data_IF_913658058718
#
_entry.id   IF_913658058718
#
_cell.length_a   1.000
_cell.length_b   1.000
_cell.length_c   1.000
_cell.angle_alpha   90.00
_cell.angle_beta   90.00
_cell.angle_gamma   90.00
#
_symmetry.space_group_name_H-M   'P 1'
#
loop_
_entity.id
_entity.type
_entity.pdbx_description
1 polymer ?
#
# COMPACT_ATOMS: atom_id res chain seq x y z
N UNK A 1 6.54 -38.05 -14.03
CA UNK A 1 6.85 -37.82 -12.29
C UNK A 1 6.37 -36.66 -12.61
N UNK A 2 5.78 -35.98 -12.31
CA UNK A 2 5.35 -34.96 -12.05
C UNK A 2 6.62 -34.01 -10.82
N UNK A 3 7.37 -33.48 -10.78
CA UNK A 3 8.30 -32.57 -10.36
C UNK A 3 7.71 -31.92 -8.97
N UNK A 4 7.49 -32.52 -8.04
CA UNK A 4 6.91 -32.06 -6.95
C UNK A 4 7.46 -31.46 -5.95
N UNK A 5 8.94 -31.20 -5.83
CA UNK A 5 9.65 -30.61 -5.40
C UNK A 5 10.36 -29.36 -5.42
N UNK A 6 9.90 -28.86 -7.08
CA UNK A 6 10.31 -27.32 -7.19
C UNK A 6 9.49 -26.66 -7.00
N UNK A 7 10.34 -25.24 -6.10
CA UNK A 7 9.78 -24.50 -5.67
C UNK A 7 9.02 -23.42 -7.23
N UNK A 8 7.73 -22.51 -7.07
CA UNK A 8 7.49 -21.89 -7.56
C UNK A 8 7.93 -20.50 -7.23
N UNK A 9 8.11 -19.32 -8.03
CA UNK A 9 8.75 -17.74 -7.70
C UNK A 9 7.50 -17.44 -8.58
N UNK A 10 6.58 -16.45 -8.05
CA UNK A 10 5.87 -15.64 -8.79
C UNK A 10 6.61 -14.43 -8.74
N UNK A 11 6.54 -13.34 -10.21
CA UNK A 11 6.80 -12.02 -9.97
C UNK A 11 8.43 -11.85 -10.58
N UNK A 12 9.38 -13.29 -10.44
CA UNK A 12 10.67 -13.46 -10.65
C UNK A 12 10.66 -14.32 -11.93
N UNK A 13 11.56 -13.57 -12.87
CA UNK A 13 11.82 -14.12 -14.37
C UNK A 13 12.83 -14.82 -13.98
N UNK A 14 12.74 -15.78 -15.22
CA UNK A 14 14.16 -16.90 -15.10
C UNK A 14 15.38 -16.54 -14.53
N UNK A 15 15.95 -15.38 -15.80
CA UNK A 15 17.22 -14.90 -15.22
C UNK A 15 17.38 -14.75 -13.90
N UNK A 16 16.61 -13.88 -13.42
CA UNK A 16 17.25 -13.50 -11.54
C UNK A 16 16.99 -14.88 -10.94
N UNK A 17 15.78 -15.55 -10.93
CA UNK A 17 15.31 -16.96 -10.41
C UNK A 17 17.02 -17.86 -10.38
N UNK A 18 17.29 -17.56 -11.95
CA UNK A 18 18.72 -18.21 -11.67
C UNK A 18 20.16 -18.19 -10.96
N UNK A 19 19.81 -16.83 -10.93
CA UNK A 19 20.79 -15.84 -10.34
C UNK A 19 20.50 -15.77 -8.80
N UNK A 20 19.65 -15.82 -8.02
CA UNK A 20 19.63 -15.05 -7.08
C UNK A 20 18.48 -16.07 -6.37
N UNK A 21 18.05 -17.15 -6.77
CA UNK A 21 17.22 -18.23 -6.21
C UNK A 21 16.02 -17.63 -5.23
N UNK A 22 15.73 -18.09 -4.15
CA UNK A 22 14.70 -17.43 -3.33
C UNK A 22 14.80 -16.56 -2.47
N UNK A 23 15.94 -15.78 -2.67
CA UNK A 23 16.58 -14.79 -1.97
C UNK A 23 15.78 -13.68 -2.37
N UNK A 24 15.00 -12.61 -1.29
CA UNK A 24 14.07 -11.46 -1.21
C UNK A 24 13.16 -11.98 -1.74
N UNK A 25 12.57 -13.51 -1.66
CA UNK A 25 11.17 -13.77 -2.01
C UNK A 25 10.72 -13.98 -0.51
N UNK A 26 9.20 -13.74 -0.17
CA UNK A 26 8.52 -14.36 0.76
C UNK A 26 7.76 -15.46 0.50
N UNK A 27 7.18 -16.59 1.57
CA UNK A 27 6.37 -17.76 1.15
C UNK A 27 4.94 -17.25 1.06
N UNK A 28 4.55 -16.97 -0.06
CA UNK A 28 3.18 -16.81 0.09
C UNK A 28 2.24 -17.87 0.35
N UNK A 29 2.17 -19.29 -0.17
CA UNK A 29 1.71 -20.45 0.28
C UNK A 29 2.24 -21.40 -0.50
N UNK A 30 1.31 -22.68 -0.61
CA UNK A 30 1.47 -23.83 -1.48
C UNK A 30 0.77 -23.91 -2.74
N UNK A 31 0.93 -24.66 -3.57
CA UNK A 31 0.05 -25.13 -4.99
C UNK A 31 -1.11 -25.21 -4.52
N UNK A 32 -2.28 -25.41 -5.07
CA UNK A 32 -3.35 -26.33 -4.51
C UNK A 32 -3.24 -27.61 -5.95
N UNK A 33 -3.81 -28.22 -5.10
CA UNK A 33 -3.42 -29.89 -6.14
C UNK A 33 -4.99 -30.44 -6.02
N UNK A 34 -5.76 -31.27 -6.55
CA UNK A 34 -7.21 -31.82 -6.29
C UNK A 34 -7.11 -32.97 -5.90
N UNK A 35 -5.87 -33.71 -5.80
CA UNK A 35 -5.22 -35.11 -5.00
C UNK A 35 -5.05 -34.83 -3.82
N UNK A 36 -6.40 -35.01 -2.97
CA UNK A 36 -5.99 -35.32 -1.57
C UNK A 36 -6.01 -33.87 -0.58
N UNK A 37 -7.21 -33.11 -0.48
CA UNK A 37 -6.98 -31.66 0.21
C UNK A 37 -6.18 -32.08 2.19
N UNK A 38 -5.73 -33.05 2.37
CA UNK A 38 -5.03 -33.32 3.67
C UNK A 38 -3.34 -33.42 3.25
N UNK A 39 -2.96 -33.58 2.13
CA UNK A 39 -1.30 -34.05 1.95
C UNK A 39 -0.72 -32.70 1.54
N UNK A 40 -0.75 -32.11 2.40
CA UNK A 40 0.05 -30.23 2.18
C UNK A 40 1.81 -30.90 2.21
N UNK A 41 2.05 -31.82 2.60
CA UNK A 41 3.66 -32.16 2.12
C UNK A 41 3.95 -32.37 0.62
N UNK A 42 3.10 -32.66 0.21
CA UNK A 42 3.37 -33.08 -1.14
C UNK A 42 3.31 -32.05 -2.22
N UNK A 43 3.48 -30.69 -1.76
CA UNK A 43 3.20 -29.01 -2.84
C UNK A 43 3.71 -28.47 -2.88
N UNK A 44 4.41 -28.09 -4.09
CA UNK A 44 5.06 -27.52 -4.14
C UNK A 44 5.15 -25.77 -3.83
N UNK A 45 6.15 -25.64 -2.97
CA UNK A 45 5.71 -24.15 -2.20
C UNK A 45 6.01 -22.76 -3.39
N UNK A 46 5.30 -22.01 -2.84
CA UNK A 46 4.42 -20.53 -3.65
C UNK A 46 5.45 -19.62 -3.14
N UNK A 47 6.52 -19.20 -3.42
CA UNK A 47 7.33 -17.99 -3.58
C UNK A 47 6.32 -16.65 -4.24
N UNK A 48 7.23 -15.30 -3.40
CA UNK A 48 6.53 -14.34 -3.94
C UNK A 48 7.52 -12.95 -4.28
N UNK A 49 8.00 -12.72 -5.29
CA UNK A 49 9.27 -11.66 -5.16
C UNK A 49 9.30 -10.45 -4.70
N UNK A 50 10.01 -10.14 -3.61
CA UNK A 50 9.64 -8.92 -2.81
C UNK A 50 11.13 -7.68 -2.72
N UNK A 51 12.25 -8.70 -3.77
CA UNK A 51 13.19 -7.63 -4.00
C UNK A 51 12.90 -6.54 -5.31
N UNK A 52 12.09 -6.37 -6.14
CA UNK A 52 12.09 -5.56 -7.03
C UNK A 52 11.08 -4.65 -6.75
N UNK A 53 10.80 -4.41 -7.60
CA UNK A 53 8.86 -2.95 -7.60
C UNK A 53 7.96 -3.74 -8.43
N UNK A 54 6.96 -4.02 -7.79
CA UNK A 54 5.56 -4.39 -8.46
C UNK A 54 4.28 -3.87 -8.32
N UNK A 55 3.71 -4.59 -8.87
CA UNK A 55 2.13 -3.63 -8.78
C UNK A 55 1.01 -5.29 -8.50
N UNK A 56 1.30 -5.44 -7.24
CA UNK A 56 0.21 -6.86 -6.96
C UNK A 56 -1.36 -6.35 -6.66
N UNK A 57 -2.04 -7.10 -7.51
CA UNK A 57 -3.81 -6.64 -7.58
C UNK A 57 -3.69 -8.18 -6.29
N UNK A 58 -5.29 -7.82 -5.72
CA UNK A 58 -5.53 -8.93 -4.89
C UNK A 58 -7.15 -8.64 -5.04
N UNK A 59 -7.42 -9.86 -5.75
CA UNK A 59 -9.88 -9.83 -5.74
C UNK A 59 -9.85 -10.23 -5.18
N UNK A 60 -11.08 -10.56 -4.70
CA UNK A 60 -12.15 -11.49 -3.83
C UNK A 60 -13.09 -10.64 -3.18
N UNK A 61 -14.22 -11.25 -3.48
CA UNK A 61 -15.48 -11.06 -2.44
C UNK A 61 -15.31 -10.64 -0.91
N UNK A 62 -16.33 -10.41 -0.36
CA UNK A 62 -16.39 -10.17 1.30
C UNK A 62 -15.88 -11.26 1.83
N UNK A 63 -15.03 -11.48 2.35
CA UNK A 63 -14.37 -12.28 3.69
C UNK A 63 -13.63 -13.72 2.88
N UNK A 64 -13.71 -13.73 1.19
CA UNK A 64 -12.86 -13.82 0.29
C UNK A 64 -10.89 -14.80 0.86
N UNK A 65 -10.43 -13.39 1.62
CA UNK A 65 -9.26 -13.47 2.23
C UNK A 65 -8.20 -12.72 1.86
N UNK A 66 -9.00 -11.58 1.45
CA UNK A 66 -7.86 -10.36 0.54
C UNK A 66 -7.08 -9.86 1.84
N UNK A 67 -7.42 -8.84 2.99
CA UNK A 67 -7.12 -8.50 3.91
C UNK A 67 -6.31 -9.53 4.56
N UNK A 68 -6.51 -10.83 4.38
CA UNK A 68 -5.98 -11.89 4.78
C UNK A 68 -4.34 -12.35 4.51
N UNK A 69 -4.81 -12.18 2.49
CA UNK A 69 -3.65 -12.39 1.82
C UNK A 69 -2.73 -11.45 1.68
N UNK A 70 -3.33 -9.68 1.93
CA UNK A 70 -2.51 -8.33 2.02
C UNK A 70 -1.50 -9.05 3.73
N UNK A 71 -2.32 -9.24 4.58
CA UNK A 71 -1.97 -9.73 5.63
C UNK A 71 -0.34 -10.49 5.91
N UNK A 72 -0.58 -11.60 5.56
CA UNK A 72 0.62 -12.85 4.69
C UNK A 72 1.32 -12.10 4.04
N UNK A 73 1.52 -11.62 3.04
CA UNK A 73 2.62 -10.82 2.38
C UNK A 73 3.49 -9.52 3.56
N UNK A 74 2.76 -8.89 4.26
CA UNK A 74 3.02 -8.12 5.12
C UNK A 74 3.54 -8.54 6.00
N UNK A 75 3.52 -9.58 6.63
CA UNK A 75 4.46 -10.52 7.75
C UNK A 75 4.92 -11.27 7.07
N UNK A 76 5.33 -11.63 5.70
CA UNK A 76 6.42 -12.05 5.13
C UNK A 76 7.64 -11.45 5.32
N UNK A 77 7.51 -10.12 4.62
CA UNK A 77 8.84 -9.10 4.83
C UNK A 77 10.00 -9.53 6.43
N UNK A 78 8.88 -9.73 7.45
CA UNK A 78 9.71 -9.63 8.46
C UNK A 78 10.19 -11.11 8.83
N UNK A 79 9.91 -12.12 8.09
CA UNK A 79 11.22 -13.02 8.35
C UNK A 79 12.17 -13.25 6.93
N UNK A 80 12.28 -12.18 6.09
CA UNK A 80 13.30 -12.13 5.27
C UNK A 80 14.76 -12.06 5.98
N UNK A 81 15.50 -12.30 5.15
CA UNK A 81 17.14 -12.13 5.56
C UNK A 81 17.05 -10.48 5.92
N UNK A 82 18.15 -10.49 6.88
CA UNK A 82 18.01 -9.11 8.01
C UNK A 82 18.87 -7.95 6.73
N UNK A 83 19.62 -8.69 5.76
CA UNK A 83 20.14 -7.66 4.32
C UNK A 83 19.64 -7.12 3.52
N UNK A 84 18.54 -8.24 3.41
CA UNK A 84 17.56 -7.67 2.73
C UNK A 84 16.40 -6.67 3.31
N UNK A 85 16.10 -7.30 4.31
CA UNK A 85 14.56 -6.80 4.78
C UNK A 85 14.87 -5.20 5.09
N UNK A 86 16.30 -5.12 5.69
CA UNK A 86 17.12 -3.35 5.64
C UNK A 86 16.80 -2.20 4.52
N UNK A 87 16.71 -2.63 3.18
CA UNK A 87 16.33 -2.26 1.34
C UNK A 87 15.25 -2.54 1.58
N UNK A 88 14.15 -2.55 2.71
CA UNK A 88 12.63 -2.54 2.18
C UNK A 88 12.17 -2.10 3.57
N UNK A 89 10.87 -1.49 3.07
CA UNK A 89 9.89 -1.11 3.55
C UNK A 89 8.49 -1.35 3.69
N UNK A 90 7.73 -1.27 4.32
CA UNK A 90 6.59 -1.98 4.17
C UNK A 90 5.21 -0.61 4.94
N UNK A 91 4.46 -0.18 4.70
CA UNK A 91 3.60 1.09 4.29
C UNK A 91 2.07 0.33 4.34
N UNK A 92 0.84 -0.25 5.26
CA UNK A 92 -0.49 -0.33 5.09
C UNK A 92 -1.27 0.89 5.25
N UNK A 93 -1.65 1.24 4.73
CA UNK A 93 -2.51 2.45 4.51
C UNK A 93 -4.31 1.59 5.30
N UNK A 94 -4.26 1.54 6.87
CA UNK A 94 -5.16 1.17 7.33
C UNK A 94 -6.59 1.74 7.35
N UNK A 95 -7.67 1.23 6.44
CA UNK A 95 -8.58 2.02 6.15
C UNK A 95 -9.87 1.49 7.49
N UNK A 96 -9.31 0.34 7.52
CA UNK A 96 -10.30 -0.43 8.09
C UNK A 96 -10.07 -0.44 9.96
N UNK A 97 -8.80 -0.84 10.31
CA UNK A 97 -8.57 -0.93 11.85
C UNK A 97 -8.14 -2.17 12.05
N UNK A 98 -7.74 -3.37 11.06
CA UNK A 98 -7.16 -4.34 11.33
C UNK A 98 -5.86 -5.19 11.54
N UNK A 99 -5.06 -4.31 10.99
CA UNK A 99 -3.78 -4.50 10.98
C UNK A 99 -2.52 -4.28 12.38
N UNK A 100 -3.25 -3.72 13.37
CA UNK A 100 -2.88 -3.41 14.54
C UNK A 100 -2.42 -4.90 15.42
N UNK A 101 -3.31 -5.53 14.97
CA UNK A 101 -3.68 -6.95 15.28
C UNK A 101 -2.03 -8.02 15.58
N UNK A 102 -1.12 -7.62 14.50
CA UNK A 102 0.12 -7.75 13.64
C UNK A 102 0.86 -8.12 14.79
N UNK A 103 0.88 -7.20 16.03
CA UNK A 103 2.08 -7.21 17.28
C UNK A 103 1.34 -8.14 17.79
N UNK A 104 0.43 -9.62 17.81
CA UNK A 104 -0.22 -10.71 18.61
C UNK A 104 -0.12 -11.90 17.69
N UNK A 105 0.64 -12.79 18.23
CA UNK A 105 0.87 -14.27 17.60
C UNK A 105 -0.46 -14.81 16.92
N UNK A 106 -0.23 -15.81 16.07
CA UNK A 106 -1.64 -16.79 16.14
C UNK A 106 -1.78 -17.83 16.28
N UNK A 107 -1.72 -17.98 17.68
CA UNK A 107 -2.21 -19.28 18.44
C UNK A 107 -3.14 -19.99 17.64
N UNK A 108 -3.84 -19.48 17.28
CA UNK A 108 -5.43 -20.41 16.98
C UNK A 108 -5.16 -21.32 15.74
N UNK A 109 -4.45 -20.93 15.06
CA UNK A 109 -3.74 -21.64 13.61
C UNK A 109 -2.47 -22.70 13.95
N UNK A 110 -2.21 -22.90 14.94
CA UNK A 110 -0.50 -23.57 15.28
C UNK A 110 -0.09 -24.47 14.86
N UNK A 111 -1.47 -25.24 14.62
CA UNK A 111 -1.53 -26.75 13.46
C UNK A 111 -1.52 -26.83 12.44
N UNK A 112 -2.19 -26.00 11.65
CA UNK A 112 -1.97 -25.04 10.38
C UNK A 112 -0.57 -24.46 10.33
N UNK A 113 0.05 -23.63 10.89
CA UNK A 113 1.06 -23.36 10.58
C UNK A 113 2.37 -24.11 10.61
N UNK A 114 2.53 -25.32 11.98
CA UNK A 114 3.64 -26.71 11.53
C UNK A 114 3.65 -26.38 10.25
N UNK A 115 2.36 -27.34 9.45
CA UNK A 115 2.19 -27.83 8.15
C UNK A 115 2.48 -27.32 7.09
N UNK A 116 3.60 -26.08 7.71
CA UNK A 116 4.23 -24.86 6.39
C UNK A 116 5.56 -24.63 7.11
N UNK A 117 5.94 -25.37 8.05
CA UNK A 117 7.08 -24.82 8.89
C UNK A 117 6.91 -23.73 9.25
N UNK A 118 6.01 -23.43 9.97
CA UNK A 118 6.20 -21.97 10.58
C UNK A 118 5.31 -22.31 11.50
N UNK A 119 5.57 -20.90 12.58
CA UNK A 119 5.42 -20.73 14.25
C UNK A 119 4.78 -19.45 14.42
N UNK A 120 3.39 -19.31 15.13
CA UNK A 120 3.31 -18.69 15.88
C UNK A 120 3.91 -17.27 16.27
N UNK A 121 3.82 -16.25 15.52
CA UNK A 121 4.76 -15.13 15.88
C UNK A 121 3.96 -13.79 16.02
N UNK A 122 4.28 -12.52 16.87
CA UNK A 122 3.96 -11.68 16.75
C UNK A 122 5.04 -10.91 15.72
N UNK A 123 4.48 -9.76 15.17
CA UNK A 123 4.89 -8.72 13.96
C UNK A 123 5.21 -7.31 14.52
N UNK A 124 6.12 -6.95 14.53
CA UNK A 124 6.57 -5.85 14.82
C UNK A 124 6.13 -4.77 13.74
N UNK A 125 5.00 -3.58 14.61
CA UNK A 125 4.53 -2.76 13.63
C UNK A 125 4.51 -1.58 14.41
N UNK A 126 5.05 -0.38 13.41
CA UNK A 126 4.81 0.78 14.21
C UNK A 126 3.40 1.68 13.81
N UNK A 127 2.42 1.84 14.46
CA UNK A 127 1.18 2.02 14.36
C UNK A 127 1.44 3.99 14.16
N UNK A 128 0.88 4.20 13.07
CA UNK A 128 0.59 5.99 13.23
C UNK A 128 -0.92 6.10 13.35
N UNK A 129 -1.27 7.49 13.85
CA UNK A 129 -2.93 7.45 13.81
C UNK A 129 -2.75 8.87 13.92
N UNK A 130 -4.11 9.57 13.43
CA UNK A 130 -4.04 10.88 13.27
C UNK A 130 -3.83 11.86 14.78
N UNK A 131 -3.02 12.85 15.08
CA UNK A 131 -3.12 13.65 16.13
C UNK A 131 -3.98 13.41 16.97
N UNK A 132 -5.52 14.14 16.83
CA UNK A 132 -6.56 14.10 17.82
C UNK A 132 -6.84 12.49 17.92
N UNK A 133 -6.70 11.16 17.54
CA UNK A 133 -7.72 10.15 17.61
C UNK A 133 -6.31 9.23 18.19
N UNK A 134 -5.76 10.22 18.46
CA UNK A 134 -3.80 9.08 19.20
C UNK A 134 -4.03 9.62 20.65
N UNK A 135 -4.55 10.85 20.59
CA UNK A 135 -4.59 11.04 22.18
C UNK A 135 -5.74 10.10 22.52
N UNK A 136 -6.72 9.87 21.97
CA UNK A 136 -8.00 9.86 22.21
C UNK A 136 -8.04 8.04 22.70
N UNK A 137 -7.32 7.73 21.85
CA UNK A 137 -6.58 6.01 21.75
C UNK A 137 -5.53 5.79 22.62
N UNK A 138 -4.75 6.68 23.42
CA UNK A 138 -3.71 6.30 24.31
C UNK A 138 -4.73 5.94 25.34
N UNK A 139 -5.64 7.12 25.73
CA UNK A 139 -6.50 7.05 27.08
C UNK A 139 -7.07 6.23 26.78
N UNK A 140 -8.25 5.61 25.67
CA UNK A 140 -9.06 4.09 26.19
C UNK A 140 -8.19 3.28 25.89
N UNK A 141 -6.96 2.70 25.84
CA UNK A 141 -6.03 2.19 26.12
C UNK A 141 -6.23 1.04 24.28
N UNK A 142 -6.41 1.57 23.59
CA UNK A 142 -6.76 0.97 22.15
C UNK A 142 -5.18 1.22 21.43
N UNK A 143 -4.64 0.46 20.66
CA UNK A 143 -3.36 0.07 19.83
C UNK A 143 -3.08 1.31 19.30
N UNK A 144 -1.91 2.07 19.73
CA UNK A 144 -1.41 2.90 18.70
C UNK A 144 -0.15 3.64 19.27
N UNK A 145 1.20 3.50 18.15
CA UNK A 145 2.48 4.03 18.63
C UNK A 145 2.88 5.62 18.58
N UNK A 146 2.65 6.42 17.54
CA UNK A 146 3.02 7.60 17.16
C UNK A 146 1.61 8.19 16.62
N UNK A 147 2.06 9.63 17.24
CA UNK A 147 0.97 10.90 16.33
C UNK A 147 1.65 10.93 14.78
N UNK A 148 0.40 10.80 14.10
CA UNK A 148 0.47 11.30 13.16
C UNK A 148 -0.40 12.61 12.60
N UNK A 149 0.88 13.57 11.54
CA UNK A 149 0.25 15.13 11.76
C UNK A 149 0.43 15.57 10.69
N UNK A 150 0.14 16.35 9.77
CA UNK A 150 0.19 16.72 8.35
C UNK A 150 0.46 18.26 9.01
N UNK A 151 1.41 19.12 8.33
CA UNK A 151 1.59 20.94 7.50
C UNK A 151 0.57 21.03 6.81
N UNK A 152 -0.49 21.82 6.97
CA UNK A 152 -1.10 22.92 5.51
C UNK A 152 -0.19 22.90 4.27
N UNK A 153 0.93 23.37 4.48
CA UNK A 153 2.21 23.70 3.65
C UNK A 153 2.83 22.29 2.59
N UNK A 154 2.30 20.83 3.14
CA UNK A 154 2.27 20.20 2.34
C UNK A 154 1.21 19.50 1.29
N UNK A 155 0.77 20.30 1.45
CA UNK A 155 -0.49 20.08 0.29
C UNK A 155 -0.54 21.27 -0.64
N UNK A 156 -0.96 20.54 -1.95
CA UNK A 156 -0.99 22.11 -2.73
C UNK A 156 -2.49 22.24 -3.14
N UNK A 157 -2.07 23.82 -4.06
CA UNK A 157 -3.90 24.28 -4.00
C UNK A 157 -4.80 23.07 -4.81
N UNK A 158 -4.01 22.36 -5.59
CA UNK A 158 -4.88 21.29 -6.59
C UNK A 158 -5.46 20.17 -5.35
N UNK A 159 -4.30 19.71 -4.28
CA UNK A 159 -5.09 18.89 -3.19
C UNK A 159 -5.60 19.32 -2.54
N UNK A 160 -5.68 20.72 -1.88
CA UNK A 160 -7.19 21.54 -1.33
C UNK A 160 -8.17 21.29 -1.82
N UNK A 161 -8.23 21.70 -3.62
CA UNK A 161 -9.49 22.35 -4.42
C UNK A 161 -10.04 20.79 -4.68
N UNK A 162 -9.05 19.91 -4.90
CA UNK A 162 -10.13 18.20 -4.54
C UNK A 162 -10.45 17.76 -3.51
N UNK A 163 -9.69 18.13 -2.81
CA UNK A 163 -10.43 17.83 -1.10
C UNK A 163 -12.13 18.61 -0.49
N UNK A 164 -11.79 19.73 -0.96
CA UNK A 164 -13.37 20.47 -1.07
C UNK A 164 -14.01 20.53 -1.94
N UNK A 165 -13.80 19.47 -3.08
CA UNK A 165 -14.58 19.95 -4.49
C UNK A 165 -14.92 20.47 -5.04
N UNK A 166 -13.77 21.44 -4.98
CA UNK A 166 -14.03 22.77 -5.79
C UNK A 166 -13.68 22.98 -7.05
N UNK A 167 -14.18 23.39 -7.69
CA UNK A 167 -13.45 23.93 -9.25
C UNK A 167 -12.86 24.69 -9.10
N UNK A 168 -11.45 24.66 -9.90
CA UNK A 168 -10.36 25.52 -10.11
C UNK A 168 -10.69 27.51 -10.68
N UNK A 169 -11.89 26.81 -11.37
CA UNK A 169 -12.35 28.25 -12.26
C UNK A 169 -13.13 28.77 -11.21
N UNK A 170 -13.70 28.00 -10.29
CA UNK A 170 -14.68 29.14 -9.43
C UNK A 170 -13.86 29.91 -8.90
N UNK A 171 -14.68 30.89 -8.35
CA UNK A 171 -14.38 31.76 -7.50
C UNK A 171 -14.07 31.80 -5.90
N UNK A 172 -14.38 30.43 -5.48
CA UNK A 172 -13.95 29.86 -4.45
C UNK A 172 -12.45 29.20 -4.28
N UNK A 173 -12.14 28.70 -5.66
CA UNK A 173 -11.19 28.00 -6.22
C UNK A 173 -9.73 28.94 -6.10
N UNK A 174 -10.14 30.19 -7.18
CA UNK A 174 -9.33 31.15 -7.58
C UNK A 174 -9.30 32.07 -6.02
N UNK A 175 -9.99 31.87 -5.03
CA UNK A 175 -9.42 32.49 -3.92
C UNK A 175 -8.93 31.80 -2.90
N UNK A 176 -8.74 30.38 -2.67
CA UNK A 176 -8.16 29.62 -2.29
C UNK A 176 -6.71 29.27 -2.80
N UNK A 177 -6.41 29.15 -4.22
CA UNK A 177 -5.04 29.32 -4.96
C UNK A 177 -4.60 30.43 -4.68
N UNK A 178 -5.28 31.85 -4.41
CA UNK A 178 -4.72 33.04 -4.04
C UNK A 178 -3.90 33.00 -2.94
N UNK A 179 -4.79 32.75 -1.74
CA UNK A 179 -4.28 32.49 -0.34
C UNK A 179 -2.88 31.71 -0.47
N UNK A 180 -3.06 30.26 -0.57
CA UNK A 180 -2.34 29.53 -1.00
C UNK A 180 -0.65 30.06 -1.11
N UNK A 181 -0.77 30.30 -2.58
CA UNK A 181 0.35 30.88 -3.43
C UNK A 181 0.83 31.68 -2.72
N UNK A 182 -0.03 32.94 -2.41
CA UNK A 182 0.68 33.91 -1.31
C UNK A 182 1.18 33.45 -0.26
N UNK A 183 0.64 32.59 0.48
CA UNK A 183 1.63 31.97 1.74
C UNK A 183 2.94 30.97 1.51
N UNK A 184 2.73 30.75 0.50
CA UNK A 184 4.05 29.46 -0.02
C UNK A 184 4.99 30.63 -0.50
N UNK A 185 5.04 31.45 -1.22
CA UNK A 185 5.85 32.51 -1.59
C UNK A 185 6.47 33.28 -0.76
N UNK A 186 5.82 33.60 0.63
CA UNK A 186 6.78 34.20 2.06
C UNK A 186 7.12 33.04 3.12
N UNK A 187 6.73 31.90 2.95
CA UNK A 187 6.63 30.96 4.04
C UNK A 187 6.65 30.14 3.63
N UNK A 188 7.82 28.61 4.34
CA UNK A 188 8.39 27.28 3.98
C UNK A 188 7.07 26.49 4.56
N UNK A 189 6.34 27.34 5.76
CA UNK A 189 5.23 26.60 6.39
C UNK A 189 4.52 27.20 7.40
N UNK A 190 2.96 27.10 7.17
CA UNK A 190 2.10 27.91 7.69
C UNK A 190 1.08 27.38 8.11
N UNK A 191 -0.16 27.36 8.69
CA UNK A 191 -1.20 26.69 9.47
C UNK A 191 -2.22 27.28 8.80
N UNK A 192 -3.91 26.17 9.26
CA UNK A 192 -5.29 26.34 8.74
C UNK A 192 -5.52 27.78 9.13
N UNK A 193 -4.89 28.47 10.11
CA UNK A 193 -5.84 29.56 10.93
C UNK A 193 -4.52 30.61 9.78
N UNK A 194 -3.79 30.57 9.31
CA UNK A 194 -3.33 31.45 8.57
C UNK A 194 -3.66 31.94 6.96
N UNK A 195 -3.99 30.30 6.92
CA UNK A 195 -4.42 30.40 4.85
C UNK A 195 -6.29 31.01 5.57
N UNK A 196 -6.62 30.95 6.69
CA UNK A 196 -7.93 31.67 7.02
C UNK A 196 -8.10 33.39 6.91
N UNK A 197 -6.92 33.16 7.61
CA UNK A 197 -6.19 35.08 7.75
C UNK A 197 -6.71 35.53 6.39
N UNK A 198 -5.33 35.11 5.67
CA UNK A 198 -5.31 35.39 4.14
C UNK A 198 -6.34 35.63 3.57
N UNK A 199 -7.46 34.61 3.21
CA UNK A 199 -8.73 34.44 2.73
C UNK A 199 -9.69 35.57 3.26
N UNK A 200 -9.96 35.57 4.51
CA UNK A 200 -10.82 37.03 5.30
C UNK A 200 -10.11 37.81 4.92
N UNK A 201 -8.98 38.82 4.99
CA UNK A 201 -8.45 40.17 4.45
C UNK A 201 -8.59 40.35 3.41
N UNK A 202 -8.44 39.40 1.98
CA UNK A 202 -8.35 39.45 0.55
C UNK A 202 -9.66 40.57 0.43
N UNK A 203 -9.29 41.59 -0.31
CA UNK A 203 -10.37 42.02 -0.73
C UNK A 203 -10.62 42.36 -2.06
N UNK A 204 -10.36 41.23 -2.88
CA UNK A 204 -10.77 41.19 -4.32
C UNK A 204 -11.39 40.17 -4.57
N UNK A 205 -12.03 39.48 -3.21
CA UNK A 205 -13.29 38.65 -3.62
C UNK A 205 -14.33 39.29 -2.90
N UNK A 206 -15.71 38.62 -3.00
CA UNK A 206 -17.14 38.65 -2.57
C UNK A 206 -16.93 38.13 -1.16
N UNK A 207 -17.63 38.91 -0.24
CA UNK A 207 -18.09 38.71 1.01
C UNK A 207 -18.61 36.75 1.52
N UNK A 208 -19.74 36.57 0.25
CA UNK A 208 -19.85 35.14 0.12
C UNK A 208 -18.49 34.02 0.27
N UNK A 209 -17.68 34.43 -0.75
CA UNK A 209 -16.83 33.63 -1.31
C UNK A 209 -15.88 33.43 -0.31
N UNK A 210 -15.44 34.68 0.29
CA UNK A 210 -14.48 33.96 1.50
C UNK A 210 -15.06 33.77 2.46
N UNK A 211 -16.20 33.72 2.92
CA UNK A 211 -17.25 32.74 4.36
C UNK A 211 -17.44 31.32 4.07
N UNK A 212 -17.22 31.26 2.52
CA UNK A 212 -17.89 30.17 2.61
C UNK A 212 -16.34 29.26 2.25
N UNK A 213 -15.23 29.80 1.79
CA UNK A 213 -14.15 29.14 1.69
C UNK A 213 -13.49 29.25 3.37
N UNK A 214 -13.37 30.22 4.15
CA UNK A 214 -13.20 30.00 5.56
C UNK A 214 -13.96 29.21 6.28
N UNK A 215 -15.37 28.79 5.88
CA UNK A 215 -15.90 27.70 6.89
C UNK A 215 -15.18 26.13 6.23
N UNK A 216 -14.94 25.78 5.38
CA UNK A 216 -14.37 25.03 4.27
C UNK A 216 -12.79 24.35 5.50
N UNK A 217 -11.75 25.83 5.78
CA UNK A 217 -10.68 25.35 6.37
C UNK A 217 -10.91 25.45 7.78
N UNK A 218 -11.99 26.01 7.99
CA UNK A 218 -12.68 25.52 9.84
C UNK A 218 -13.37 24.05 10.20
N UNK A 219 -14.00 23.79 8.86
CA UNK A 219 -14.22 22.32 9.02
C UNK A 219 -12.83 21.09 8.94
N UNK A 220 -12.07 21.76 8.00
CA UNK A 220 -10.74 21.30 7.71
C UNK A 220 -9.81 20.50 9.20
N UNK A 221 -9.77 21.76 10.24
CA UNK A 221 -8.79 22.12 11.41
C UNK A 221 -9.88 21.16 12.24
N UNK A 222 -10.94 20.69 12.19
CA UNK A 222 -11.65 19.71 12.91
C UNK A 222 -11.53 18.18 13.20
N UNK A 223 -10.81 17.80 11.86
CA UNK A 223 -10.33 16.50 11.08
C UNK A 223 -9.27 16.07 11.79
N UNK A 224 -8.81 16.86 12.81
CA UNK A 224 -7.79 16.45 13.77
C UNK A 224 -6.48 15.58 13.03
N UNK A 225 -5.95 15.81 11.86
CA UNK A 225 -4.85 15.64 10.84
C UNK A 225 -3.90 16.78 11.08
N UNK A 226 -3.91 17.60 10.77
CA UNK A 226 -3.52 19.00 10.89
C UNK A 226 -2.65 19.12 12.18
N UNK A 227 -1.51 19.98 12.04
CA UNK A 227 -1.06 20.32 13.21
C UNK A 227 0.75 21.04 13.40
N UNK A 228 0.71 21.86 14.64
CA UNK A 228 1.86 22.67 14.04
C UNK A 228 3.28 21.78 13.84
N UNK A 229 3.27 20.29 15.01
CA UNK A 229 4.48 19.95 14.29
C UNK A 229 4.43 18.44 13.58
N UNK A 230 4.40 18.52 12.57
CA UNK A 230 4.23 17.92 11.23
C UNK A 230 4.91 16.32 11.46
N UNK A 231 3.95 15.58 11.07
CA UNK A 231 5.48 14.00 10.54
C UNK A 231 6.48 13.97 9.75
N UNK A 232 7.40 13.90 9.71
CA UNK A 232 8.36 13.99 8.61
C UNK A 232 7.62 12.26 7.82
N UNK A 233 6.90 12.52 6.92
CA UNK A 233 6.82 11.49 5.93
C UNK A 233 7.60 10.67 4.88
N UNK A 234 8.97 10.96 5.19
CA UNK A 234 10.11 9.85 5.22
C UNK A 234 10.33 9.09 6.37
N UNK A 235 10.30 9.03 7.66
CA UNK A 235 9.88 8.56 8.93
C UNK A 235 8.91 6.98 8.55
N UNK A 236 7.52 7.41 8.08
CA UNK A 236 6.50 6.69 7.51
C UNK A 236 7.28 5.02 6.77
N UNK A 237 8.38 5.34 5.91
CA UNK A 237 9.32 4.59 4.91
C UNK A 237 10.56 3.68 5.74
N UNK A 238 10.43 3.59 7.00
CA UNK A 238 11.57 3.24 7.80
C UNK A 238 12.35 1.90 7.58
N UNK A 239 13.78 1.49 7.33
CA UNK A 239 14.27 0.51 6.42
C UNK A 239 13.79 -0.81 7.52
N UNK A 240 13.72 -1.77 7.29
CA UNK A 240 13.27 -3.08 7.39
C UNK A 240 11.87 -3.41 8.34
N UNK A 241 11.32 -2.10 8.68
CA UNK A 241 9.98 -1.56 9.55
C UNK A 241 8.56 -1.84 8.19
N UNK A 242 7.52 -2.51 9.48
CA UNK A 242 6.56 -2.42 8.88
C UNK A 242 5.26 -1.30 9.22
N UNK A 243 5.03 -0.39 8.87
CA UNK A 243 4.23 0.86 9.13
C UNK A 243 3.05 0.74 8.51
N UNK A 244 2.00 0.92 10.04
CA UNK A 244 0.54 1.07 9.78
C UNK A 244 -0.33 2.19 9.79
N UNK A 245 -0.15 3.09 8.72
CA UNK A 245 -0.95 4.26 8.95
C UNK A 245 -2.09 4.09 8.90
N UNK A 246 -2.79 4.23 10.38
CA UNK A 246 -4.42 3.90 10.80
C UNK A 246 -5.72 5.32 10.62
N UNK A 247 -6.16 5.03 9.27
CA UNK A 247 -6.84 6.55 8.57
C UNK A 247 -8.52 5.80 9.59
N UNK A 248 -8.37 4.46 9.83
CA UNK A 248 -9.54 3.90 9.93
C UNK A 248 -10.60 4.86 11.38
N UNK A 249 -10.19 5.74 12.07
CA UNK A 249 -11.07 6.70 12.40
C UNK A 249 -12.23 7.80 12.24
N UNK A 250 -11.73 7.82 10.44
CA UNK A 250 -11.98 8.36 9.92
C UNK A 250 -13.61 8.07 9.06
N UNK A 251 -13.96 5.93 9.03
CA UNK A 251 -14.84 5.53 8.79
C UNK A 251 -16.24 6.05 9.03
N UNK A 252 -16.59 6.74 10.34
CA UNK A 252 -17.59 7.40 10.88
C UNK A 252 -17.64 8.82 10.70
N UNK A 253 -17.07 9.70 10.13
CA UNK A 253 -16.77 11.07 10.36
C UNK A 253 -17.51 11.92 9.02
N UNK A 254 -17.83 12.41 9.26
CA UNK A 254 -18.79 13.26 7.96
C UNK A 254 -17.59 13.93 7.13
N UNK A 255 -17.32 13.86 5.51
CA UNK A 255 -16.62 13.59 5.05
C UNK A 255 -15.14 13.01 4.82
N UNK A 256 -15.35 11.58 5.76
CA UNK A 256 -14.29 11.58 6.54
C UNK A 256 -13.39 10.71 5.17
N UNK A 257 -14.28 10.39 4.05
CA UNK A 257 -13.67 9.52 2.69
C UNK A 257 -12.91 10.48 2.24
N UNK A 258 -13.56 11.84 2.23
CA UNK A 258 -12.26 13.26 1.55
C UNK A 258 -10.85 12.91 2.42
N UNK A 259 -10.98 12.96 3.52
CA UNK A 259 -9.90 12.71 4.92
C UNK A 259 -8.85 11.69 4.08
N UNK A 260 -9.42 10.60 4.05
CA UNK A 260 -8.60 9.47 3.76
C UNK A 260 -7.91 9.34 2.68
N UNK A 261 -8.88 9.83 1.56
CA UNK A 261 -7.88 10.46 0.02
C UNK A 261 -6.88 11.13 0.20
N UNK A 262 -7.46 12.56 0.86
CA UNK A 262 -6.34 13.75 0.79
C UNK A 262 -4.92 13.36 1.25
N UNK A 263 -4.95 12.16 2.86
CA UNK A 263 -3.98 11.31 2.98
C UNK A 263 -3.37 10.48 2.22
N UNK A 264 -3.83 9.49 1.85
CA UNK A 264 -3.14 8.81 0.69
C UNK A 264 -2.57 9.04 -0.10
N UNK A 265 -3.49 10.39 -0.26
CA UNK A 265 -2.46 11.01 -2.07
C UNK A 265 -1.51 11.37 -1.77
N UNK A 266 -1.19 12.41 -0.41
CA UNK A 266 -0.15 12.92 0.08
C UNK A 266 1.06 12.17 0.57
N UNK A 267 0.75 11.00 1.23
CA UNK A 267 1.95 9.53 1.45
C UNK A 267 1.98 9.64 0.10
N UNK A 268 1.20 9.30 -0.92
CA UNK A 268 1.66 8.36 -2.07
C UNK A 268 2.44 9.30 -2.77
N UNK A 269 1.89 10.83 -3.04
CA UNK A 269 3.15 11.87 -3.99
C UNK A 269 4.44 11.96 -3.13
N UNK A 270 4.45 12.32 -2.22
CA UNK A 270 5.53 12.44 -0.80
C UNK A 270 6.66 11.22 -0.87
N UNK A 271 5.93 10.34 -0.99
CA UNK A 271 7.24 9.08 -0.84
C UNK A 271 7.85 8.42 -2.60
N UNK A 272 6.80 9.27 -3.93
CA UNK A 272 7.00 9.14 -4.86
C UNK A 272 8.11 10.03 -5.06
N UNK A 273 8.20 11.26 -5.08
CA UNK A 273 9.43 12.22 -4.84
C UNK A 273 10.46 12.25 -3.92
N UNK A 274 10.23 11.38 -2.62
CA UNK A 274 11.72 11.54 -2.50
C UNK A 274 12.74 9.80 -2.26
N UNK A 275 11.52 8.79 -3.36
CA UNK A 275 12.79 8.01 -3.71
C UNK A 275 13.01 8.42 -4.89
N UNK A 276 12.19 9.38 -5.71
CA UNK A 276 13.51 9.43 -6.97
C UNK A 276 14.58 10.23 -6.75
N UNK A 277 14.10 11.34 -5.75
CA UNK A 277 15.67 11.79 -5.64
C UNK A 277 16.72 10.79 -4.77
N UNK A 278 16.05 10.19 -4.00
CA UNK A 278 17.08 9.37 -3.51
C UNK A 278 17.66 8.06 -4.81
N UNK A 279 17.13 7.56 -5.57
CA UNK A 279 17.24 7.12 -7.09
C UNK A 279 18.33 7.64 -7.33
N UNK A 280 18.27 8.68 -7.91
CA UNK A 280 19.17 9.92 -8.01
C UNK A 280 20.59 9.77 -7.61
N UNK A 281 20.57 10.02 -6.01
CA UNK A 281 21.86 9.33 -5.36
C UNK A 281 22.23 8.18 -5.66
N UNK A 282 21.32 7.20 -5.70
CA UNK A 282 21.60 5.98 -5.54
C UNK A 282 22.98 5.33 -6.99
N UNK A 283 22.20 5.94 -7.90
CA UNK A 283 23.21 5.83 -9.62
C UNK A 283 24.17 7.31 -9.21
N UNK A 284 24.10 8.56 -9.01
CA UNK A 284 25.22 9.35 -8.87
C UNK A 284 26.74 8.21 -8.17
N UNK A 285 26.15 7.67 -6.77
CA UNK A 285 27.18 6.91 -5.95
C UNK A 285 27.89 5.80 -6.59
N UNK A 286 27.04 5.00 -7.54
CA UNK A 286 27.28 3.99 -8.09
C UNK A 286 28.52 4.16 -9.62
N UNK A 287 28.19 5.90 -10.09
CA UNK A 287 28.88 6.01 -11.32
C UNK A 287 30.40 6.44 -10.47
N UNK A 288 29.91 7.10 -9.10
CA UNK A 288 31.36 7.59 -8.65
C UNK A 288 32.41 6.01 -8.31
N UNK A 289 31.69 5.26 -7.56
CA UNK A 289 32.29 4.10 -7.52
C UNK A 289 33.27 3.82 -8.82
N UNK A 290 32.19 3.24 -10.04
CA UNK A 290 32.82 2.90 -11.22
C UNK A 290 33.79 3.74 -11.82
N UNK A 291 33.97 4.89 -11.91
CA UNK A 291 35.13 5.79 -12.22
C UNK A 291 35.94 6.04 -11.25
N UNK A 292 36.35 6.17 -10.14
CA UNK A 292 37.09 5.72 -8.99
C UNK A 292 37.83 4.01 -9.44
N UNK A 293 37.43 3.50 -9.75
CA UNK A 293 38.44 2.27 -9.86
C UNK A 293 39.25 2.26 -11.32
N UNK A 294 38.66 2.79 -12.37
CA UNK A 294 39.66 3.19 -13.18
C UNK A 294 40.53 4.78 -13.01
N UNK A 295 40.80 5.47 -12.08
CA UNK A 295 41.57 6.27 -12.08
C UNK A 295 43.01 6.53 -10.79
N UNK A 296 42.20 5.35 -9.77
CA UNK A 296 43.63 5.30 -8.94
C UNK A 296 44.04 3.79 -8.79
N UNK A 297 45.18 3.08 -8.48
CA UNK A 297 45.65 2.15 -8.06
C UNK A 297 46.15 1.91 -6.81
N UNK A 298 45.31 3.19 -6.03
CA UNK A 298 45.68 3.74 -4.47
C UNK A 298 44.39 3.51 -3.91
N UNK A 299 44.46 2.70 -2.82
CA UNK A 299 43.08 2.52 -1.54
C UNK A 299 42.32 4.01 -1.63
N UNK A 300 40.90 4.15 -1.88
CA UNK A 300 40.15 4.66 -1.92
C UNK A 300 39.31 3.87 -0.38
N UNK A 301 39.85 4.90 0.79
CA UNK A 301 38.24 4.37 1.96
C UNK A 301 37.63 4.64 1.21
N UNK A 302 36.76 2.71 1.44
CA UNK A 302 35.63 2.73 1.14
C UNK A 302 34.66 3.58 1.89
N UNK A 303 34.15 4.38 2.08
CA UNK A 303 33.12 5.14 3.34
C UNK A 303 32.61 4.42 2.95
N UNK A 304 32.19 3.97 4.43
CA UNK A 304 31.05 2.36 5.18
C UNK A 304 29.41 3.07 3.89
N UNK A 305 29.35 2.31 3.33
CA UNK A 305 27.23 2.79 2.82
C UNK A 305 27.02 3.66 4.59
N UNK A 306 26.23 4.61 3.99
CA UNK A 306 25.66 5.77 4.57
C UNK A 306 24.39 4.64 4.66
N UNK A 307 24.08 4.36 5.70
CA UNK A 307 23.04 3.53 6.54
C UNK A 307 21.26 4.52 4.91
N UNK A 308 21.13 3.26 4.97
CA UNK A 308 19.81 3.33 3.87
C UNK A 308 18.43 3.99 4.64
N UNK A 309 18.66 5.57 3.72
CA UNK A 309 18.08 6.55 5.09
C UNK A 309 16.20 6.29 4.31
N UNK A 310 16.10 6.06 2.81
CA UNK A 310 14.84 6.02 2.25
C UNK A 310 14.73 4.30 1.65
N UNK A 311 14.36 3.39 2.12
CA UNK A 311 14.62 1.93 1.46
C UNK A 311 13.52 2.20 -0.04
N UNK A 312 13.69 0.82 -0.26
CA UNK A 312 12.68 0.32 -1.33
C UNK A 312 11.13 0.52 -0.71
N UNK A 313 10.25 0.75 -1.37
CA UNK A 313 8.89 1.02 -0.48
C UNK A 313 7.65 0.20 -0.86
N UNK A 314 6.80 -0.76 -0.44
CA UNK A 314 5.68 -1.47 -0.54
C UNK A 314 4.20 -0.48 0.06
N UNK A 315 4.07 0.19 -1.12
CA UNK A 315 2.41 0.91 -0.22
C UNK A 315 1.17 -0.08 -0.17
N UNK A 316 0.51 -0.33 0.41
CA UNK A 316 -0.08 -1.29 0.69
C UNK A 316 -2.01 -0.95 1.28
N UNK A 317 -3.29 -0.80 -0.27
CA UNK A 317 -4.13 -0.63 0.05
C UNK A 317 -4.90 -1.05 -0.20
N UNK A 318 -6.06 -1.50 0.77
CA UNK A 318 -7.19 -2.38 0.93
C UNK A 318 -8.25 -1.76 0.42
N UNK A 319 -9.36 -2.23 -0.43
CA UNK A 319 -10.68 -1.17 -0.73
C UNK A 319 -9.90 -0.43 -1.85
N UNK A 320 -9.34 -0.40 -2.51
CA UNK A 320 -8.31 0.15 -3.77
C UNK A 320 -9.17 0.67 -4.66
N UNK A 321 -10.36 0.59 -5.07
CA UNK A 321 -11.53 0.65 -5.66
C UNK A 321 -12.21 2.42 -5.50
N UNK A 322 -11.71 2.70 -4.28
CA UNK A 322 -12.19 3.95 -3.29
C UNK A 322 -11.21 4.92 -3.87
N UNK A 323 -10.27 4.60 -4.14
CA UNK A 323 -9.12 5.38 -4.20
C UNK A 323 -8.51 6.12 -5.62
N UNK A 324 -8.39 4.82 -6.47
CA UNK A 324 -8.46 4.75 -7.52
C UNK A 324 -9.91 4.35 -8.14
N UNK A 325 -10.86 5.18 -8.66
CA UNK A 325 -12.43 4.91 -9.42
C UNK A 325 -11.96 4.62 -10.67
N UNK A 326 -12.73 4.10 -10.88
CA UNK A 326 -12.98 3.62 -12.62
C UNK A 326 -13.07 4.88 -13.97
N UNK A 327 -13.60 5.86 -13.03
CA UNK A 327 -14.10 6.80 -13.76
C UNK A 327 -13.60 8.21 -13.30
N UNK A 328 -12.91 8.84 -14.61
CA UNK A 328 -12.24 10.45 -14.18
C UNK A 328 -13.22 11.35 -13.49
N UNK A 329 -14.47 11.47 -13.58
CA UNK A 329 -15.30 12.19 -12.74
C UNK A 329 -15.66 12.00 -11.45
N UNK A 330 -15.12 10.36 -11.19
CA UNK A 330 -15.07 10.14 -9.43
C UNK A 330 -13.77 10.47 -9.09
N UNK A 331 -12.21 10.87 -9.59
CA UNK A 331 -11.28 10.94 -9.09
C UNK A 331 -11.00 11.71 -7.79
N UNK A 332 -10.43 11.44 -6.55
CA UNK A 332 -10.22 11.83 -5.72
C UNK A 332 -8.27 12.30 -5.70
N UNK A 333 -8.17 12.94 -4.32
CA UNK A 333 -6.84 13.08 -4.04
C UNK A 333 -5.94 11.97 -4.41
N UNK A 334 -6.52 11.11 -4.10
CA UNK A 334 -5.53 9.74 -4.18
C UNK A 334 -5.29 9.65 -5.50
N UNK A 335 -6.35 9.61 -6.51
CA UNK A 335 -6.38 9.17 -7.64
C UNK A 335 -4.69 8.96 -9.03
N UNK A 336 -4.80 10.29 -8.98
CA UNK A 336 -3.57 10.39 -9.57
C UNK A 336 -2.29 10.11 -9.21
N UNK A 337 -1.77 10.90 -7.57
CA UNK A 337 -0.73 9.99 -7.16
C UNK A 337 -0.70 8.37 -7.23
N UNK A 338 -1.64 8.22 -6.83
CA UNK A 338 -1.59 6.05 -6.98
C UNK A 338 -1.30 5.96 -8.60
N UNK A 339 -1.98 6.25 -9.58
CA UNK A 339 -1.87 6.26 -10.82
C UNK A 339 -0.25 6.45 -11.70
N UNK A 340 0.38 7.76 -10.51
CA UNK A 340 2.36 7.93 -11.16
C UNK A 340 2.54 6.76 -10.65
N UNK A 341 2.19 6.10 -9.54
CA UNK A 341 3.25 4.90 -8.85
C UNK A 341 3.15 4.09 -9.37
N UNK A 342 1.37 3.48 -10.04
CA UNK A 342 1.37 2.43 -10.79
C UNK A 342 2.02 2.52 -11.92
N UNK A 343 2.23 3.26 -12.64
CA UNK A 343 3.12 3.79 -14.28
C UNK A 343 4.45 3.68 -13.99
N UNK A 344 4.57 4.71 -12.98
CA UNK A 344 6.45 5.09 -12.50
C UNK A 344 7.26 3.98 -11.54
N UNK A 345 6.45 3.42 -10.98
CA UNK A 345 7.03 3.37 -9.21
C UNK A 345 8.00 2.22 -9.93
N UNK A 346 8.37 1.28 -10.71
CA UNK A 346 9.56 0.60 -10.91
C UNK A 346 10.54 1.30 -11.28
N UNK A 347 11.24 2.99 -11.69
CA UNK A 347 11.68 3.96 -11.74
C UNK A 347 12.22 4.32 -10.13
N UNK A 348 11.71 4.88 -9.31
CA UNK A 348 11.74 4.75 -8.14
C UNK A 348 12.24 4.09 -6.81
N UNK A 349 11.52 2.93 -7.23
CA UNK A 349 11.53 1.96 -6.24
C UNK A 349 10.26 1.32 -5.42
N UNK A 350 9.18 1.61 -5.66
CA UNK A 350 8.05 1.66 -5.04
C UNK A 350 6.83 0.52 -5.82
N UNK A 351 7.00 0.00 -4.44
CA UNK A 351 5.59 -1.20 -5.32
C UNK A 351 4.02 -0.81 -4.81
N UNK A 352 3.93 -1.47 -5.24
CA UNK A 352 2.08 -1.31 -4.70
C UNK A 352 1.14 -2.59 -4.62
N UNK A 353 0.84 -3.02 -3.36
CA UNK A 353 -0.20 -4.23 -3.32
C UNK A 353 -1.93 -3.47 -3.05
N UNK A 354 -2.85 -3.96 -4.04
CA UNK A 354 -4.22 -3.65 -3.67
C UNK A 354 -4.92 -4.47 -3.77
N UNK A 355 -5.85 -4.29 -2.65
CA UNK A 355 -7.03 -5.01 -3.06
C UNK A 355 -8.21 -4.38 -3.02
N UNK A 356 -8.95 -5.22 -3.72
CA UNK A 356 -10.53 -4.43 -3.93
C UNK A 356 -11.07 -5.90 -4.20
N UNK A 357 -13.02 -5.25 -3.58
CA UNK A 357 -14.12 -6.35 -4.02
C UNK A 357 -14.73 -6.16 -5.25
N UNK A 358 -14.37 -5.16 -6.26
CA UNK A 358 -14.92 -4.69 -7.02
C UNK A 358 -14.29 -4.44 -7.96
N UNK A 359 -13.33 -5.62 -8.91
CA UNK A 359 -12.52 -5.26 -10.32
C UNK A 359 -13.01 -4.54 -11.48
N UNK A 360 -14.93 -4.63 -11.11
CA UNK A 360 -15.02 -3.72 -12.57
C UNK A 360 -14.90 -2.16 -12.23
N UNK A 361 -15.10 -1.83 -10.69
CA UNK A 361 -15.19 -0.50 -10.62
C UNK A 361 -13.56 0.72 -10.22
N UNK A 362 -12.27 -0.46 -10.25
CA UNK A 362 -11.15 0.27 -10.17
C UNK A 362 -10.77 0.24 -12.13
N UNK A 363 -10.10 1.46 -11.84
CA UNK A 363 -9.07 2.30 -12.68
C UNK A 363 -8.83 1.02 -13.39
N UNK A 364 -8.62 1.25 -14.74
CA UNK A 364 -8.37 0.13 -15.93
C UNK A 364 -6.48 -0.31 -15.65
N UNK A 365 -5.76 1.22 -15.65
CA UNK A 365 -4.38 1.27 -15.64
C UNK A 365 -4.42 -0.21 -14.12
N UNK A 366 -4.61 0.07 -13.30
CA UNK A 366 -4.68 -1.63 -12.12
C UNK A 366 -4.50 -2.78 -12.77
N UNK A 367 -5.33 -2.95 -13.57
CA UNK A 367 -5.22 -3.96 -14.66
C UNK A 367 -4.37 -4.19 -15.99
N UNK A 368 -3.90 -3.51 -16.27
CA UNK A 368 -2.89 -3.08 -17.33
C UNK A 368 -1.64 -3.14 -16.98
N UNK A 369 -1.00 -2.50 -15.88
CA UNK A 369 -0.41 -2.68 -14.51
C UNK A 369 0.54 -3.56 -13.94
N UNK A 370 -0.87 -4.24 -13.48
CA UNK A 370 -0.27 -5.47 -11.98
C UNK A 370 0.67 -6.40 -12.98
N UNK A 371 1.62 -6.91 -12.74
CA UNK A 371 2.66 -8.17 -12.96
C UNK A 371 2.57 -9.10 -12.36
N UNK A 372 1.44 -9.11 -10.96
CA UNK A 372 1.04 -9.99 -10.13
C UNK A 372 -0.36 -9.98 -9.95
N UNK A 373 -1.24 -10.74 -10.51
CA UNK A 373 -3.01 -11.05 -9.67
C UNK A 373 -2.99 -12.11 -8.61
N UNK A 374 -3.36 -11.64 -7.99
CA UNK A 374 -3.75 -12.91 -6.82
C UNK A 374 -5.56 -13.14 -6.46
N UNK A 375 -6.22 -13.60 -7.39
CA UNK A 375 -7.83 -13.83 -7.82
C UNK A 375 -8.03 -14.62 -6.77
N UNK A 376 -8.80 -14.32 -5.43
CA UNK A 376 -9.67 -15.63 -4.52
C UNK A 376 -10.82 -15.44 -5.75
N UNK A 377 -11.84 -16.18 -4.98
CA UNK A 377 -12.94 -16.35 -5.53
C UNK A 377 -13.83 -15.60 -5.65
N UNK A 378 -14.53 -15.06 -7.20
CA UNK A 378 -15.39 -13.80 -7.52
C UNK A 378 -16.56 -14.96 -8.28
N UNK A 379 -17.81 -14.38 -7.68
CA UNK A 379 -18.63 -14.31 -8.72
C UNK A 379 -20.19 -13.94 -9.42
N UNK A 380 -18.97 -12.58 -9.43
CA UNK A 380 -20.47 -11.47 -10.07
C UNK A 380 -19.47 -11.34 -11.86
N UNK A 381 -20.19 -11.19 -12.55
CA UNK A 381 -19.84 -11.47 -13.98
C UNK A 381 -18.98 -10.21 -14.70
N UNK A 382 -19.33 -8.67 -14.23
CA UNK A 382 -19.13 -7.66 -14.13
C UNK A 382 -17.21 -7.60 -13.95
N UNK A 383 -16.97 -8.69 -12.87
CA UNK A 383 -16.15 -8.29 -11.92
C UNK A 383 -14.81 -9.72 -12.89
N UNK A 384 -15.62 -10.72 -13.22
CA UNK A 384 -14.97 -11.72 -13.64
C UNK A 384 -14.67 -11.46 -15.18
N UNK A 385 -15.26 -10.83 -15.70
CA UNK A 385 -14.74 -10.04 -17.14
C UNK A 385 -13.79 -8.77 -17.13
N UNK A 386 -13.56 -8.24 -16.09
CA UNK A 386 -12.73 -7.05 -15.61
C UNK A 386 -11.30 -8.12 -15.50
N UNK A 387 -11.51 -9.09 -14.51
CA UNK A 387 -9.93 -9.67 -14.92
C UNK A 387 -9.98 -10.38 -16.33
N UNK A 388 -10.92 -11.01 -16.47
CA UNK A 388 -10.43 -11.26 -18.64
C UNK A 388 -9.78 -10.50 -18.92
N UNK A 389 -9.69 -9.35 -18.59
CA UNK A 389 -8.94 -7.85 -19.48
C UNK A 389 -7.22 -8.28 -18.91
N UNK A 390 -7.15 -8.47 -18.11
CA UNK A 390 -5.70 -9.22 -17.62
C UNK A 390 -5.12 -10.20 -18.70
N UNK A 391 -5.93 -11.16 -18.94
CA UNK A 391 -5.69 -12.20 -19.76
C UNK A 391 -5.23 -11.77 -21.28
N UNK A 392 -5.60 -10.85 -21.82
CA UNK A 392 -5.77 -10.28 -23.07
C UNK A 392 -3.92 -10.54 -23.86
N UNK A 393 -3.16 -11.54 -23.04
CA UNK A 393 -1.67 -11.58 -23.80
C UNK A 393 -1.98 -13.14 -23.41
N UNK A 394 -2.97 -13.89 -22.53
CA UNK A 394 -2.40 -15.27 -22.11
C UNK A 394 -3.90 -15.96 -22.67
N UNK A 395 -4.37 -16.80 -23.37
CA UNK A 395 -5.70 -18.15 -23.20
C UNK A 395 -6.59 -17.32 -22.62
N UNK A 396 -7.15 -16.28 -22.63
CA UNK A 396 -8.20 -16.37 -21.99
C UNK A 396 -9.21 -16.90 -21.13
N UNK A 397 -9.62 -18.42 -21.96
CA UNK A 397 -10.20 -19.31 -21.30
C UNK A 397 -9.63 -19.75 -20.07
N UNK A 398 -8.68 -20.39 -20.53
CA UNK A 398 -7.54 -20.77 -19.24
C UNK A 398 -7.53 -19.61 -17.63
N UNK A 399 -7.36 -18.58 -17.83
CA UNK A 399 -8.05 -17.53 -16.20
C UNK A 399 -9.47 -17.78 -15.71
N UNK A 400 -9.98 -17.63 -16.79
CA UNK A 400 -11.98 -17.93 -16.49
C UNK A 400 -11.95 -19.68 -15.73
N UNK A 401 -11.54 -20.49 -16.44
CA UNK A 401 -11.82 -21.86 -16.31
C UNK A 401 -11.08 -22.23 -14.63
N UNK A 402 -10.05 -21.76 -14.78
CA UNK A 402 -8.85 -21.60 -13.55
C UNK A 402 -9.53 -21.28 -12.20
N UNK A 403 -9.98 -20.04 -12.05
CA UNK A 403 -11.19 -19.20 -11.39
C UNK A 403 -12.63 -20.40 -10.96
N UNK A 404 -13.20 -20.55 -11.92
CA UNK A 404 -14.75 -21.83 -11.85
C UNK A 404 -14.00 -22.78 -10.86
N UNK A 405 -12.67 -23.54 -11.38
CA UNK A 405 -12.32 -24.86 -11.14
C UNK A 405 -11.34 -24.25 -9.68
N UNK A 406 -11.33 -22.79 -8.93
CA UNK A 406 -10.96 -22.92 -7.85
C UNK A 406 -11.73 -23.76 -6.42
N UNK A 407 -11.40 -24.45 -5.56
CA UNK A 407 -12.31 -25.48 -4.33
C UNK A 407 -12.84 -24.13 -3.20
N UNK A 408 -14.01 -24.43 -2.95
CA UNK A 408 -14.65 -23.93 -1.84
C UNK A 408 -14.07 -23.38 -0.37
N UNK A 409 -12.70 -23.90 -0.20
CA UNK A 409 -11.69 -23.94 0.57
C UNK A 409 -11.41 -22.37 1.04
N UNK A 410 -11.22 -21.85 1.86
CA UNK A 410 -10.56 -20.16 2.62
C UNK A 410 -9.30 -20.38 2.36
N UNK A 411 -8.77 -18.81 1.52
CA UNK A 411 -7.29 -19.02 1.49
C UNK A 411 -6.87 -19.03 0.08
N UNK A 412 -7.51 -19.97 -0.87
CA UNK A 412 -7.58 -20.62 -2.53
C UNK A 412 -7.82 -19.66 -3.23
N UNK A 413 -6.71 -19.16 -4.09
CA UNK A 413 -6.59 -18.41 -5.24
C UNK A 413 -6.12 -18.84 -6.13
N UNK A 414 -5.95 -18.21 -7.44
CA UNK A 414 -5.68 -17.88 -8.86
C UNK A 414 -4.48 -16.97 -8.39
N UNK A 415 -3.24 -17.41 -9.27
CA UNK A 415 -1.90 -16.54 -8.79
C UNK A 415 -1.55 -16.43 -10.37
N UNK A 416 -1.85 -15.37 -10.95
CA UNK A 416 -1.17 -15.36 -12.37
C UNK A 416 -0.07 -14.59 -12.25
N UNK A 417 1.08 -14.97 -12.90
CA UNK A 417 2.36 -14.54 -12.72
C UNK A 417 2.62 -13.64 -14.51
N UNK A 418 2.60 -12.35 -14.50
CA UNK A 418 3.32 -11.96 -15.49
C UNK A 418 4.94 -12.55 -16.30
N UNK A 419 5.16 -12.41 -14.95
CA UNK A 419 6.72 -12.61 -15.36
C UNK A 419 7.08 -13.84 -15.82
N UNK A 420 6.42 -14.61 -15.52
CA UNK A 420 7.02 -15.84 -16.59
C UNK A 420 5.56 -16.70 -16.88
N UNK A 421 4.55 -15.56 -17.60
CA UNK A 421 3.44 -16.26 -18.47
C UNK A 421 2.45 -17.50 -17.80
N UNK A 422 2.34 -17.58 -16.63
CA UNK A 422 1.94 -18.06 -15.83
C UNK A 422 0.58 -18.19 -15.00
N UNK A 423 -0.16 -19.52 -14.96
CA UNK A 423 -1.37 -19.31 -13.81
C UNK A 423 -1.42 -20.36 -13.16
N UNK A 424 -1.67 -20.07 -11.57
CA UNK A 424 -1.23 -21.03 -10.35
C UNK A 424 -2.25 -21.13 -9.54
N UNK A 425 -3.27 -22.31 -9.44
CA UNK A 425 -4.10 -22.59 -8.56
C UNK A 425 -2.75 -22.65 -7.04
N UNK A 426 -3.34 -21.58 -5.72
CA UNK A 426 -2.20 -21.48 -4.70
C UNK A 426 -3.38 -21.94 -3.77
N UNK A 427 -3.00 -22.38 -2.44
CA UNK A 427 -3.71 -22.16 -1.32
C UNK A 427 -2.72 -20.90 -0.18
N UNK A 428 -3.32 -19.95 -0.38
CA UNK A 428 -2.31 -18.90 1.03
C UNK A 428 -1.86 -19.60 1.66
N UNK A 429 -0.56 -19.27 2.70
CA UNK A 429 -0.49 -20.20 4.02
C UNK A 429 -1.07 -19.40 5.05
N UNK A 430 -1.32 -19.92 6.05
CA UNK A 430 -1.95 -19.24 7.47
C UNK A 430 -1.16 -18.33 7.65
N UNK A 431 -1.55 -17.04 8.98
CA UNK A 431 -0.38 -16.12 8.75
C UNK A 431 0.37 -16.50 10.59
N UNK A 432 1.30 -15.83 10.48
CA UNK A 432 2.52 -16.37 11.88
C UNK A 432 1.59 -15.33 12.90
N UNK A 433 0.82 -13.93 12.23
CA UNK A 433 0.53 -13.24 13.26
C UNK A 433 -0.94 -13.17 13.30
N UNK A 434 -2.02 -12.41 14.27
CA UNK A 434 -3.28 -12.55 14.62
C UNK A 434 -4.01 -11.56 13.38
N UNK A 435 -5.03 -12.20 13.05
CA UNK A 435 -5.75 -11.37 11.92
C UNK A 435 -7.20 -11.11 12.56
N UNK A 436 -6.95 -9.88 12.74
CA UNK A 436 -8.59 -8.61 13.05
C UNK A 436 -9.47 -8.42 12.31
N UNK A 437 -9.70 -9.07 10.92
CA UNK A 437 -10.66 -9.11 10.19
C UNK A 437 -11.52 -10.40 10.17
N UNK A 438 -11.81 -10.80 11.24
CA UNK A 438 -12.94 -12.02 11.46
C UNK A 438 -14.09 -11.07 11.67
N UNK A 439 -15.20 -11.68 11.04
CA UNK A 439 -16.45 -11.43 11.68
C UNK A 439 -16.62 -12.11 12.72
N UNK A 440 -17.32 -10.82 13.68
CA UNK A 440 -17.83 -11.46 15.04
C UNK A 440 -18.65 -12.05 15.01
N UNK A 441 -18.50 -13.29 15.75
CA UNK A 441 -19.56 -14.46 15.94
C UNK A 441 -20.15 -14.19 17.57
N UNK A 442 -21.21 -14.61 17.65
CA UNK A 442 -21.74 -14.81 18.72
C UNK A 442 -21.90 -16.00 19.84
N UNK A 443 -21.23 -16.60 19.18
CA UNK A 443 -20.81 -18.29 19.89
C UNK A 443 -19.30 -18.49 20.28
N UNK A 444 -18.69 -17.42 19.30
CA UNK A 444 -17.05 -17.11 20.28
C UNK A 444 -16.88 -16.48 21.37
N UNK A 445 -18.03 -15.77 21.80
CA UNK A 445 -18.29 -14.79 23.00
C UNK A 445 -18.44 -15.26 23.87
N UNK A 446 -19.26 -16.45 24.01
CA UNK A 446 -19.30 -17.68 24.92
C UNK A 446 -18.22 -17.94 25.51
#
# INVERSE_FOLDING_TARGET
MLDLKTPIIIGRGPADAKKYGHRGCILLGKKYQDTDVYKSELSNPVFMDVSGAHVVSIFGKRGGGKSYTMGVIAEGFSLLEEKVKKNLSVILLDTMGIYWTMSHPNETDRKLLEEYDLMPRSVKSRIFTPIKYHAEYKKKGIPTDYPFSINPAELDTDDWLVTFKQDKHSPIGVLIEDAISKLQSIKQKYTLQEIVKEIRDNKDFSHDSKMEAVSMFEVADRWGVFGDISTDLNFLAAPGEITVLDVSCYATEPGGWDIKTMVVGLVSKHLFVSRMLKRKQEEYDQLKESTSFFHDGHNVDIKKKEHNDMPLVWLVIDEAHEFLPRKEEDANAATEPLKIIMREGRQPGISLIIATQQPGKIHTDVMTQSDMVLSHRITANIDTEALSLLAQSYNRDGLISAMEELPRIKGTAVAFDDANEKIHKIRVRPRISWHGGGSPNALTML
#
